data_IF_784159540576
#
_entry.id   IF_784159540576
#
_cell.length_a   1.000
_cell.length_b   1.000
_cell.length_c   1.000
_cell.angle_alpha   90.00
_cell.angle_beta   90.00
_cell.angle_gamma   90.00
#
_symmetry.space_group_name_H-M   'P 1'
#
loop_
_entity.id
_entity.type
_entity.pdbx_description
1 polymer ?
#
# COMPACT_ATOMS: atom_id res chain seq x y z
N UNK A 1 -5.85 7.60 -4.45
CA UNK A 1 -5.88 6.95 -5.29
C UNK A 1 -7.19 6.63 -6.35
N UNK A 2 -8.40 7.13 -6.04
CA UNK A 2 -9.87 7.16 -6.37
C UNK A 2 -9.73 7.97 -7.51
N UNK A 3 -9.17 8.91 -8.01
CA UNK A 3 -9.15 9.79 -8.90
C UNK A 3 -8.58 9.12 -10.27
N UNK A 4 -7.20 8.08 -9.76
CA UNK A 4 -6.59 7.66 -10.69
C UNK A 4 -7.01 6.00 -11.19
N UNK A 5 -8.09 5.34 -10.05
CA UNK A 5 -8.69 4.85 -10.41
C UNK A 5 -9.87 5.23 -11.66
N UNK A 6 -10.10 6.11 -11.07
CA UNK A 6 -11.65 6.84 -12.33
C UNK A 6 -11.07 6.70 -13.63
N UNK A 7 -9.86 7.65 -13.78
CA UNK A 7 -9.35 7.98 -14.73
C UNK A 7 -8.73 6.63 -15.61
N UNK A 8 -8.14 5.68 -15.18
CA UNK A 8 -7.68 4.45 -15.65
C UNK A 8 -8.79 3.49 -15.92
N UNK A 9 -10.20 3.60 -15.76
CA UNK A 9 -10.87 2.64 -16.34
C UNK A 9 -12.33 3.85 -17.12
N UNK A 10 -11.80 4.86 -16.97
CA UNK A 10 -12.65 6.20 -18.27
C UNK A 10 -12.91 5.33 -19.44
N UNK A 11 -14.20 5.61 -19.64
CA UNK A 11 -14.05 5.09 -21.10
C UNK A 11 -13.44 6.21 -22.33
N UNK A 12 -13.19 5.29 -23.18
CA UNK A 12 -12.17 5.42 -24.38
C UNK A 12 -12.38 6.40 -25.18
N UNK A 13 -14.14 6.97 -25.23
CA UNK A 13 -14.15 7.59 -26.12
C UNK A 13 -14.34 9.08 -25.24
N UNK A 14 -13.86 9.39 -23.88
CA UNK A 14 -13.74 10.13 -22.83
C UNK A 14 -12.03 10.08 -22.48
N UNK A 15 -11.14 9.49 -23.24
CA UNK A 15 -9.81 9.61 -22.93
C UNK A 15 -9.25 10.50 -23.50
N UNK A 16 -8.17 11.23 -23.64
CA UNK A 16 -7.74 12.15 -24.58
C UNK A 16 -6.61 11.94 -24.14
N UNK A 17 -5.68 11.70 -25.46
CA UNK A 17 -4.35 12.20 -25.63
C UNK A 17 -3.51 12.97 -25.56
N UNK A 18 -2.78 12.97 -24.33
CA UNK A 18 -1.94 14.11 -23.69
C UNK A 18 -0.58 14.36 -24.53
N UNK A 19 -0.85 15.56 -25.12
CA UNK A 19 0.61 16.28 -25.68
C UNK A 19 1.64 16.13 -24.94
N UNK A 20 1.70 15.72 -23.84
CA UNK A 20 2.87 15.85 -22.76
C UNK A 20 2.89 14.94 -21.95
N UNK A 21 3.86 14.53 -21.18
CA UNK A 21 4.05 13.59 -19.97
C UNK A 21 3.71 14.79 -18.82
N UNK A 22 2.30 14.41 -17.91
CA UNK A 22 1.87 15.02 -16.62
C UNK A 22 2.45 14.00 -15.51
N UNK A 23 2.75 14.57 -14.52
CA UNK A 23 3.32 14.10 -13.36
C UNK A 23 2.52 13.89 -12.14
N UNK A 24 2.38 13.04 -11.66
CA UNK A 24 1.30 13.18 -10.49
C UNK A 24 1.64 12.49 -9.32
N UNK A 25 1.39 13.12 -8.18
CA UNK A 25 1.46 12.67 -6.91
C UNK A 25 0.25 11.36 -6.71
N UNK A 26 0.23 10.84 -5.87
CA UNK A 26 -0.78 10.05 -5.31
C UNK A 26 -0.09 9.30 -3.59
N UNK A 27 -1.42 9.78 -2.98
CA UNK A 27 -1.26 9.44 -1.42
C UNK A 27 -2.39 9.06 -1.17
N UNK A 28 -2.64 8.36 0.70
CA UNK A 28 -3.73 8.06 1.33
C UNK A 28 -3.97 6.72 1.60
N UNK A 29 -3.65 6.18 0.30
CA UNK A 29 -3.87 4.63 0.13
C UNK A 29 -3.16 4.01 -1.07
N UNK A 30 -2.55 2.80 -0.75
CA UNK A 30 -1.66 1.92 -1.63
C UNK A 30 -2.62 1.83 -3.11
N UNK A 31 -2.73 2.07 -4.48
CA UNK A 31 -3.06 1.89 -5.59
C UNK A 31 -2.83 0.37 -5.48
N UNK A 32 -3.21 -0.25 -6.60
CA UNK A 32 -3.09 -1.68 -6.93
C UNK A 32 -2.10 -1.23 -8.19
N UNK A 33 -1.07 -2.22 -7.79
CA UNK A 33 0.27 -1.74 -8.89
C UNK A 33 -0.48 -1.63 -10.26
N UNK A 34 -1.56 -2.73 -10.94
CA UNK A 34 -2.44 -2.45 -12.52
C UNK A 34 -2.81 -0.86 -13.04
N UNK A 35 -2.81 -0.10 -11.57
CA UNK A 35 -3.20 1.63 -11.55
C UNK A 35 -2.28 2.20 -12.33
N UNK A 36 -0.86 1.89 -12.29
CA UNK A 36 0.08 2.56 -12.25
C UNK A 36 0.51 2.04 -14.21
N UNK A 37 0.30 1.24 -14.06
CA UNK A 37 0.30 0.56 -15.75
C UNK A 37 -0.68 1.32 -16.34
N UNK A 38 -1.82 1.35 -16.26
CA UNK A 38 -2.87 2.47 -16.73
C UNK A 38 -2.59 3.12 -16.81
N UNK A 39 -2.23 3.99 -16.06
CA UNK A 39 -2.16 6.13 -15.90
C UNK A 39 -0.93 5.98 -16.98
N UNK A 40 0.34 4.95 -17.18
CA UNK A 40 0.93 5.28 -17.74
C UNK A 40 1.13 5.43 -19.25
N UNK A 41 0.05 4.00 -19.45
CA UNK A 41 -0.43 4.32 -21.06
C UNK A 41 -1.37 5.28 -21.30
N UNK A 42 -2.37 5.93 -20.40
CA UNK A 42 -2.56 7.24 -21.02
C UNK A 42 -1.60 8.54 -21.11
N UNK A 43 -0.17 8.42 -20.68
CA UNK A 43 0.87 9.34 -20.28
C UNK A 43 0.98 10.30 -19.10
N UNK A 44 0.60 9.59 -18.08
CA UNK A 44 1.02 9.85 -16.72
C UNK A 44 2.55 9.06 -16.11
N UNK A 45 2.61 10.05 -15.55
CA UNK A 45 4.22 9.88 -14.56
C UNK A 45 3.74 9.59 -13.27
N UNK A 46 3.16 8.53 -12.45
CA UNK A 46 2.57 8.44 -11.28
C UNK A 46 3.47 8.30 -10.07
N UNK A 47 4.08 9.08 -9.63
CA UNK A 47 4.64 9.03 -7.81
C UNK A 47 3.64 8.26 -6.75
N UNK A 48 4.35 7.22 -6.45
CA UNK A 48 3.50 6.93 -4.63
C UNK A 48 4.55 8.28 -4.01
N UNK A 49 3.70 8.73 -2.89
CA UNK A 49 4.00 8.62 -2.04
C UNK A 49 3.17 8.75 -0.62
N UNK A 50 3.94 8.80 0.70
CA UNK A 50 3.39 8.32 1.52
C UNK A 50 3.77 9.34 2.96
N UNK A 51 2.46 10.07 3.55
CA UNK A 51 3.18 9.95 4.89
C UNK A 51 1.15 10.50 5.90
N UNK A 52 1.48 10.81 6.85
CA UNK A 52 0.10 11.04 7.75
C UNK A 52 -0.58 12.55 8.12
N UNK A 53 -1.42 12.61 8.34
CA UNK A 53 -1.41 14.37 8.86
C UNK A 53 -0.36 14.21 10.03
N UNK A 54 -0.20 13.44 11.34
CA UNK A 54 0.99 13.39 12.26
C UNK A 54 2.72 13.58 12.12
N UNK A 55 2.56 13.62 10.33
CA UNK A 55 4.00 13.64 9.58
C UNK A 55 4.20 15.16 8.96
N UNK A 56 3.14 16.07 8.99
CA UNK A 56 2.52 17.14 8.09
C UNK A 56 2.72 17.00 6.41
N UNK A 57 2.47 15.82 5.77
CA UNK A 57 2.64 15.79 4.69
C UNK A 57 3.07 14.18 4.31
N UNK A 58 3.96 14.12 3.22
CA UNK A 58 4.67 12.80 2.80
C UNK A 58 6.06 12.88 3.27
N UNK A 59 6.40 11.99 4.41
CA UNK A 59 7.69 11.30 4.39
C UNK A 59 8.61 10.19 3.63
N UNK A 60 7.85 9.70 2.59
CA UNK A 60 8.29 8.57 1.71
C UNK A 60 7.78 9.14 0.04
N UNK A 61 8.90 8.62 -0.60
CA UNK A 61 8.59 8.92 -1.71
C UNK A 61 8.84 7.59 -2.88
N UNK A 62 8.37 7.11 -3.61
CA UNK A 62 8.95 6.25 -4.48
C UNK A 62 9.67 6.96 -5.48
N UNK A 63 10.90 7.35 -5.45
CA UNK A 63 11.97 8.18 -6.42
C UNK A 63 12.19 6.74 -7.32
N UNK A 64 11.87 7.03 -8.87
CA UNK A 64 12.57 6.45 -9.83
C UNK A 64 14.06 6.44 -9.89
N UNK A 65 14.39 4.89 -9.60
CA UNK A 65 15.49 4.65 -10.76
C UNK A 65 15.99 4.35 -12.40
N UNK A 66 17.10 5.16 -13.01
CA UNK A 66 16.67 4.83 -14.43
C UNK A 66 16.92 3.46 -15.15
N UNK A 67 18.18 2.68 -13.38
CA UNK A 67 17.97 1.07 -14.04
C UNK A 67 17.32 0.08 -14.08
N UNK A 68 15.91 0.63 -13.42
CA UNK A 68 14.55 0.09 -13.78
C UNK A 68 14.36 0.06 -14.95
N UNK A 69 14.28 1.03 -15.95
CA UNK A 69 13.69 0.99 -17.37
C UNK A 69 13.73 -0.49 -18.05
N UNK A 70 15.28 -0.84 -17.33
CA UNK A 70 14.96 -2.05 -18.28
C UNK A 70 14.58 -3.96 -17.47
N UNK A 71 13.94 -3.38 -16.45
CA UNK A 71 13.46 -4.17 -15.77
C UNK A 71 11.61 -4.65 -16.59
N UNK A 72 11.40 -5.58 -16.72
CA UNK A 72 9.41 -6.16 -17.05
C UNK A 72 8.84 -5.32 -16.86
N UNK A 73 7.44 -4.98 -17.20
CA UNK A 73 6.71 -4.13 -16.95
C UNK A 73 6.21 -4.30 -15.58
N UNK A 74 5.94 -5.88 -15.12
CA UNK A 74 5.52 -6.33 -13.53
C UNK A 74 6.59 -6.11 -12.74
N UNK A 75 7.75 -6.44 -12.80
CA UNK A 75 8.70 -5.27 -11.86
C UNK A 75 7.99 -4.56 -11.80
N UNK A 76 8.41 -2.77 -12.67
CA UNK A 76 8.41 -2.05 -13.06
C UNK A 76 6.92 -1.46 -11.82
N UNK A 77 5.96 -2.13 -12.05
CA UNK A 77 4.69 -1.75 -11.71
C UNK A 77 4.71 -2.20 -10.08
N UNK A 78 5.23 -3.35 -9.50
CA UNK A 78 5.71 -3.87 -8.51
C UNK A 78 6.42 -2.32 -7.52
N UNK A 79 7.29 -1.77 -8.26
CA UNK A 79 8.39 -1.01 -7.48
C UNK A 79 7.59 0.57 -7.61
N UNK A 80 6.65 1.12 -8.27
CA UNK A 80 6.10 1.90 -8.75
C UNK A 80 4.87 1.84 -7.49
N UNK A 81 4.44 0.86 -7.16
CA UNK A 81 3.67 0.69 -6.13
C UNK A 81 3.89 0.25 -4.24
N UNK A 82 5.40 0.64 -4.70
CA UNK A 82 6.08 0.65 -3.12
C UNK A 82 6.05 2.31 -2.62
N UNK A 83 6.23 2.78 -1.03
CA UNK A 83 6.16 4.07 -0.68
C UNK A 83 7.47 4.77 -0.88
N UNK A 84 8.29 3.99 -1.52
CA UNK A 84 9.69 4.74 -1.67
C UNK A 84 10.71 4.45 -0.12
N UNK A 85 11.47 5.66 -0.71
CA UNK A 85 12.95 5.81 0.23
C UNK A 85 12.27 6.86 1.09
N UNK A 86 12.76 7.46 2.60
CA UNK A 86 12.73 8.52 3.37
C UNK A 86 13.10 10.24 2.57
N UNK A 87 12.10 10.84 2.33
CA UNK A 87 12.09 12.32 2.23
C UNK A 87 13.27 13.03 2.95
N UNK A 88 13.82 14.06 1.87
CA UNK A 88 14.71 14.71 2.98
C UNK A 88 14.85 15.61 3.85
N UNK A 89 13.81 16.28 3.95
CA UNK A 89 13.18 16.91 5.26
C UNK A 89 12.71 15.63 6.66
N UNK A 90 12.78 14.36 6.54
CA UNK A 90 12.85 13.97 7.32
C UNK A 90 13.93 13.36 8.16
N UNK A 91 14.07 13.56 9.43
CA UNK A 91 15.63 12.78 10.12
C UNK A 91 15.45 11.49 10.09
N UNK A 92 14.30 10.53 10.13
CA UNK A 92 14.18 9.03 9.82
C UNK A 92 12.95 8.72 10.00
N UNK A 93 13.14 7.58 9.39
CA UNK A 93 11.78 6.81 8.76
C UNK A 93 12.31 5.52 8.78
N UNK A 94 12.18 4.42 9.41
CA UNK A 94 12.71 3.20 9.40
C UNK A 94 11.76 1.59 9.82
N UNK A 95 11.86 0.92 9.65
CA UNK A 95 10.68 -0.04 9.82
C UNK A 95 11.66 -0.93 10.96
N UNK A 96 10.83 -1.36 11.83
CA UNK A 96 11.27 -1.87 13.21
C UNK A 96 10.21 -2.99 13.77
N UNK A 97 10.58 -3.58 14.45
CA UNK A 97 10.07 -4.11 15.70
C UNK A 97 9.41 -3.30 16.46
N UNK A 98 8.18 -3.15 16.61
CA UNK A 98 7.78 -2.31 17.57
C UNK A 98 8.06 -3.18 18.92
N UNK A 99 8.15 -4.37 19.31
CA UNK A 99 8.44 -4.74 21.02
C UNK A 99 10.25 -4.47 21.19
N UNK A 100 10.84 -4.38 20.22
CA UNK A 100 12.47 -4.70 20.49
C UNK A 100 12.98 -2.90 20.20
N UNK A 101 12.20 -2.58 19.51
CA UNK A 101 12.44 -0.98 18.67
C UNK A 101 13.72 -0.99 17.81
N UNK A 102 14.40 -2.35 17.28
CA UNK A 102 15.53 -3.16 16.34
C UNK A 102 14.84 -3.09 15.28
N UNK A 103 15.56 -2.51 14.13
CA UNK A 103 15.45 -2.37 12.89
C UNK A 103 15.36 -3.74 12.08
N UNK A 104 14.39 -4.01 11.61
CA UNK A 104 13.92 -5.12 10.74
C UNK A 104 15.20 -5.26 9.41
N UNK A 105 15.51 -6.48 9.34
CA UNK A 105 16.30 -6.75 8.26
C UNK A 105 15.86 -6.33 6.91
N UNK A 106 16.46 -5.79 5.70
CA UNK A 106 16.08 -5.22 3.97
C UNK A 106 16.02 -6.05 3.63
N UNK A 107 15.35 -7.28 3.87
CA UNK A 107 14.43 -8.51 2.95
C UNK A 107 13.85 -8.91 1.79
N UNK A 108 12.88 -7.77 2.42
CA UNK A 108 11.70 -7.46 1.57
C UNK A 108 10.66 -8.42 2.15
N UNK A 109 10.81 -9.24 3.39
CA UNK A 109 9.97 -10.05 3.91
C UNK A 109 9.79 -9.91 5.62
N UNK A 110 10.45 -9.70 6.17
CA UNK A 110 10.29 -9.56 7.37
C UNK A 110 9.85 -8.22 7.84
N UNK A 111 8.56 -8.23 8.20
CA UNK A 111 7.52 -7.13 9.07
C UNK A 111 7.87 -6.44 10.33
N UNK A 112 7.73 -4.96 9.83
CA UNK A 112 7.76 -4.09 11.32
C UNK A 112 6.57 -2.83 11.23
N UNK A 113 6.79 -2.19 11.84
CA UNK A 113 5.84 -0.84 11.70
C UNK A 113 7.06 0.28 11.48
N UNK A 114 6.50 0.92 10.79
CA UNK A 114 7.25 2.52 10.59
C UNK A 114 7.26 2.54 11.35
N UNK A 115 8.13 3.32 12.21
CA UNK A 115 8.67 4.28 12.77
C UNK A 115 9.52 5.49 12.26
N UNK A 116 8.92 6.96 13.26
CA UNK A 116 9.27 7.90 11.84
C UNK A 116 9.67 8.82 13.25
N UNK A 117 10.88 10.03 13.06
CA UNK A 117 11.28 10.79 13.68
C UNK A 117 11.99 12.01 12.90
N UNK A 118 11.93 13.04 13.44
CA UNK A 118 11.66 14.79 12.93
C UNK A 118 10.85 15.79 12.92
N UNK A 119 11.51 16.80 12.70
CA UNK A 119 10.45 17.60 12.90
C UNK A 119 9.91 17.92 12.39
N UNK A 120 8.91 17.64 11.26
CA UNK A 120 7.64 17.43 10.87
C UNK A 120 6.83 16.83 11.48
N UNK A 121 7.55 15.99 12.50
CA UNK A 121 6.33 15.05 13.17
C UNK A 121 5.15 15.83 14.11
N UNK A 122 3.90 15.78 14.29
CA UNK A 122 3.43 16.48 15.15
C UNK A 122 3.47 16.20 16.54
N UNK A 123 3.52 17.23 17.46
CA UNK A 123 3.85 17.67 19.17
C UNK A 123 2.74 16.39 19.69
N UNK A 124 2.08 16.15 19.19
CA UNK A 124 0.90 15.48 19.55
C UNK A 124 -0.78 15.73 19.67
N UNK A 125 -1.72 14.70 19.78
CA UNK A 125 -3.02 14.80 19.65
C UNK A 125 -3.68 15.95 20.64
N UNK A 126 -4.36 16.35 20.06
CA UNK A 126 -4.83 17.58 20.82
C UNK A 126 -6.33 17.32 22.06
N UNK A 127 -5.27 17.52 22.96
CA UNK A 127 -6.12 17.00 24.86
C UNK A 127 -5.87 15.63 25.07
N UNK A 128 -5.73 14.85 24.09
CA UNK A 128 -5.07 13.62 24.37
C UNK A 128 -3.62 13.10 24.74
N UNK A 129 -3.11 12.99 25.81
CA UNK A 129 -2.02 12.65 26.22
C UNK A 129 -1.64 12.01 26.15
N UNK A 130 -2.59 10.48 26.91
CA UNK A 130 -2.25 9.37 26.75
C UNK A 130 -1.99 8.46 25.24
N UNK A 131 -2.60 8.77 24.48
CA UNK A 131 -2.47 8.48 23.10
C UNK A 131 -1.20 9.36 22.54
N UNK A 132 -0.98 10.37 22.65
CA UNK A 132 0.27 11.13 22.26
C UNK A 132 1.69 10.57 23.11
N UNK A 133 1.28 9.87 24.18
CA UNK A 133 2.76 9.45 25.52
C UNK A 133 2.81 7.65 24.12
N UNK A 134 1.76 7.33 24.14
CA UNK A 134 1.38 5.74 23.48
C UNK A 134 2.44 5.80 21.88
N UNK A 135 1.72 6.95 21.09
CA UNK A 135 2.72 7.02 19.85
C UNK A 135 3.67 7.78 19.75
N UNK A 136 4.90 7.76 21.05
CA UNK A 136 5.83 8.55 20.94
C UNK A 136 6.50 7.92 21.73
N UNK A 137 6.42 6.79 21.88
CA UNK A 137 7.08 5.35 22.93
C UNK A 137 8.48 5.34 22.17
N UNK A 138 9.81 5.28 23.12
CA UNK A 138 11.19 5.34 22.40
C UNK A 138 11.81 6.23 21.72
N UNK A 139 10.74 7.40 21.72
CA UNK A 139 11.36 8.62 20.77
C UNK A 139 11.46 8.71 19.31
N UNK A 140 10.36 7.85 18.87
CA UNK A 140 9.95 7.31 17.46
C UNK A 140 8.32 7.87 17.46
N UNK A 141 7.72 8.15 15.97
CA UNK A 141 6.31 8.61 16.22
C UNK A 141 6.00 7.29 15.33
N UNK A 142 5.23 6.32 15.78
CA UNK A 142 4.62 4.93 15.84
C UNK A 142 3.44 5.25 14.76
N UNK A 143 3.37 4.74 13.75
CA UNK A 143 2.60 5.30 12.62
C UNK A 143 1.20 4.16 12.70
N UNK A 144 1.48 2.89 13.10
CA UNK A 144 0.96 1.93 13.14
C UNK A 144 0.41 1.09 11.41
N UNK A 145 1.19 1.87 10.62
CA UNK A 145 1.76 0.61 9.44
C UNK A 145 2.98 0.32 9.20
N UNK A 146 2.22 -1.23 8.67
CA UNK A 146 3.43 -2.10 8.82
C UNK A 146 3.76 -2.37 7.64
N UNK A 147 5.28 -2.27 7.36
CA UNK A 147 5.91 -2.59 6.46
C UNK A 147 6.75 -3.76 6.34
N UNK A 148 7.36 -3.56 5.56
CA UNK A 148 8.75 -4.63 4.97
C UNK A 148 9.81 -3.43 4.08
N UNK A 149 11.30 -3.40 4.20
CA UNK A 149 12.22 -3.14 3.03
C UNK A 149 12.64 -3.74 2.86
N UNK A 150 12.44 -3.53 1.16
CA UNK A 150 13.79 -3.98 0.50
C UNK A 150 14.99 -4.28 0.44
N UNK A 151 15.65 -4.71 0.23
CA UNK A 151 17.05 -5.02 -0.48
C UNK A 151 17.78 -3.55 -1.13
N UNK A 152 17.01 -2.62 -1.67
CA UNK A 152 17.16 -1.52 -2.70
C UNK A 152 17.24 -0.48 -1.16
N UNK A 153 16.28 -0.58 -0.10
CA UNK A 153 15.68 0.18 1.06
C UNK A 153 14.59 0.97 0.45
N UNK A 154 13.72 0.81 0.17
CA UNK A 154 12.56 0.79 -0.45
C UNK A 154 11.73 0.40 0.40
N UNK A 155 11.03 0.78 1.02
CA UNK A 155 9.63 0.47 2.15
C UNK A 155 8.51 0.49 1.30
N UNK A 156 7.82 -0.94 1.41
CA UNK A 156 6.58 -1.28 1.22
C UNK A 156 5.69 -1.69 2.12
N UNK A 157 4.42 -0.86 2.33
CA UNK A 157 3.50 -0.99 3.18
C UNK A 157 2.91 -2.15 3.31
N UNK A 158 2.63 -2.98 4.10
CA UNK A 158 1.91 -4.59 3.76
C UNK A 158 0.39 -4.28 4.42
N UNK A 159 0.57 -3.47 5.43
CA UNK A 159 -1.04 -3.28 6.19
C UNK A 159 -1.23 -2.46 7.34
N UNK A 160 -2.03 -1.98 7.88
CA UNK A 160 -2.34 -1.38 9.25
C UNK A 160 -2.19 -2.24 10.33
N UNK A 161 -1.69 -2.17 11.34
CA UNK A 161 -1.42 -2.77 12.43
C UNK A 161 -3.08 -3.17 12.96
N UNK A 162 -3.60 -2.58 13.11
CA UNK A 162 -5.54 -3.15 13.47
C UNK A 162 -6.33 -3.81 12.10
N UNK A 163 -5.46 -3.65 10.96
CA UNK A 163 -6.26 -4.34 9.75
C UNK A 163 -5.83 -5.46 9.26
N UNK A 164 -4.27 -6.20 9.83
CA UNK A 164 -4.30 -7.31 9.73
C UNK A 164 -5.22 -8.17 10.21
N UNK A 165 -5.57 -9.39 9.59
CA UNK A 165 -6.57 -10.56 9.31
C UNK A 165 -5.65 -11.72 10.09
N UNK A 166 -6.52 -12.04 11.62
CA UNK A 166 -5.56 -13.16 11.72
C UNK A 166 -6.28 -14.47 11.64
N UNK A 167 -5.81 -15.28 10.93
CA UNK A 167 -6.73 -16.29 10.84
C UNK A 167 -6.13 -17.49 11.33
N UNK A 168 -6.10 -17.98 11.84
CA UNK A 168 -5.53 -19.85 12.90
C UNK A 168 -4.20 -19.75 13.15
N UNK A 169 -4.26 -18.30 13.26
CA UNK A 169 -2.13 -17.33 13.59
C UNK A 169 -1.74 -17.26 12.99
N UNK A 170 -1.93 -17.41 11.65
CA UNK A 170 -1.47 -16.58 10.26
C UNK A 170 -1.84 -14.98 10.25
N UNK A 171 -1.09 -13.95 10.17
CA UNK A 171 -0.92 -12.72 9.66
C UNK A 171 -1.26 -12.56 8.27
N UNK A 172 -2.80 -12.12 7.66
CA UNK A 172 -2.89 -11.96 6.42
C UNK A 172 -2.97 -10.56 5.91
N UNK A 173 -2.51 -9.93 5.13
CA UNK A 173 -2.64 -8.49 4.85
C UNK A 173 -4.10 -8.74 3.42
N UNK A 174 -4.94 -7.49 4.32
CA UNK A 174 -5.71 -7.07 3.49
C UNK A 174 -5.42 -6.47 2.20
N UNK A 175 -4.24 -5.77 1.75
CA UNK A 175 -3.68 -5.12 1.06
C UNK A 175 -3.99 -5.92 0.11
N UNK A 176 -2.68 -7.11 0.71
CA UNK A 176 -2.11 -8.35 -0.35
C UNK A 176 -3.66 -9.14 -1.55
N UNK A 177 -4.24 -9.19 -0.45
CA UNK A 177 -5.94 -9.47 -1.16
C UNK A 177 -6.90 -9.01 -2.25
N UNK A 178 -6.71 -7.53 -1.78
CA UNK A 178 -7.40 -6.24 -2.95
C UNK A 178 -5.84 -6.50 -4.13
N UNK A 179 -4.82 -6.16 -3.84
CA UNK A 179 -4.22 -6.22 -5.33
C UNK A 179 -4.39 -7.80 -6.02
N UNK A 180 -4.50 -8.33 -5.50
CA UNK A 180 -4.48 -9.52 -6.11
C UNK A 180 -5.79 -9.37 -7.00
N UNK A 181 -7.12 -9.21 -5.85
CA UNK A 181 -8.08 -9.25 -6.35
C UNK A 181 -8.41 -8.41 -8.02
N UNK A 182 -7.61 -7.08 -7.75
CA UNK A 182 -7.49 -6.06 -8.69
C UNK A 182 -6.88 -6.56 -9.79
N UNK A 183 -6.23 -7.51 -10.27
CA UNK A 183 -5.48 -7.64 -11.02
C UNK A 183 -6.33 -8.58 -12.16
N UNK A 184 -7.75 -9.29 -11.63
CA UNK A 184 -8.78 -10.01 -12.20
C UNK A 184 -9.82 -9.15 -13.06
N UNK A 185 -10.13 -9.56 -14.21
CA UNK A 185 -9.81 -8.77 -15.79
C UNK A 185 -11.12 -8.62 -15.30
N UNK A 186 -12.49 -8.79 -14.67
CA UNK A 186 -14.21 -8.21 -14.37
C UNK A 186 -13.99 -7.09 -13.24
N UNK A 187 -12.82 -7.20 -12.68
CA UNK A 187 -13.10 -6.43 -11.11
C UNK A 187 -12.34 -4.77 -11.55
N UNK A 188 -12.91 -3.90 -10.90
CA UNK A 188 -13.40 -2.23 -10.64
C UNK A 188 -12.37 -1.84 -9.40
N UNK A 189 -12.85 -2.49 -8.40
CA UNK A 189 -12.59 -2.62 -7.02
C UNK A 189 -12.44 -3.57 -6.11
N UNK A 190 -12.01 -3.67 -5.46
CA UNK A 190 -11.55 -4.44 -4.11
C UNK A 190 -11.65 -3.98 -2.72
N UNK A 191 -12.34 -3.93 -1.65
CA UNK A 191 -12.19 -4.09 -0.27
C UNK A 191 -11.76 -5.31 0.55
N UNK A 192 -10.70 -5.35 0.94
CA UNK A 192 -11.04 -6.66 2.48
C UNK A 192 -11.10 -5.99 3.60
N UNK A 193 -12.24 -7.15 4.77
CA UNK A 193 -11.62 -6.93 6.15
C UNK A 193 -11.73 -7.82 7.05
N UNK A 194 -11.33 -7.97 7.81
CA UNK A 194 -11.59 -9.54 8.93
C UNK A 194 -12.89 -9.37 9.17
N UNK A 195 -13.71 -10.82 8.79
CA UNK A 195 -14.93 -11.09 9.46
C UNK A 195 -14.75 -12.80 10.19
N UNK A 196 -15.30 -12.25 11.70
CA UNK A 196 -15.22 -13.37 12.61
C UNK A 196 -15.49 -14.77 12.16
N UNK A 197 -15.23 -15.98 12.43
CA UNK A 197 -14.72 -16.96 12.43
C UNK A 197 -14.87 -18.13 12.72
N UNK A 198 -16.05 -19.12 13.53
CA UNK A 198 -15.53 -20.08 14.57
C UNK A 198 -14.66 -21.03 14.71
N UNK A 199 -13.92 -21.43 13.53
CA UNK A 199 -12.82 -22.29 13.18
C UNK A 199 -11.63 -21.23 13.21
N UNK A 200 -11.39 -20.09 12.46
CA UNK A 200 -10.23 -19.95 12.14
C UNK A 200 -10.13 -18.46 13.26
N UNK A 201 -10.82 -18.19 13.96
CA UNK A 201 -11.00 -16.56 14.67
C UNK A 201 -11.40 -15.66 13.89
N UNK A 202 -10.58 -15.73 12.64
CA UNK A 202 -11.28 -14.51 11.50
C UNK A 202 -10.82 -15.47 9.97
N UNK A 203 -11.35 -14.25 9.13
CA UNK A 203 -11.18 -14.86 7.67
C UNK A 203 -11.33 -13.55 6.58
N UNK A 204 -10.70 -13.35 5.93
CA UNK A 204 -10.83 -12.36 4.65
C UNK A 204 -12.31 -12.54 3.97
N UNK A 205 -12.69 -11.37 3.93
CA UNK A 205 -13.72 -11.41 3.10
C UNK A 205 -14.03 -10.21 2.42
N UNK A 206 -13.77 -10.54 1.05
CA UNK A 206 -13.40 -9.26 -0.04
C UNK A 206 -14.73 -9.36 -0.27
N UNK A 207 -15.12 -7.36 -0.68
CA UNK A 207 -16.35 -6.69 -1.21
C UNK A 207 -15.63 -6.30 -2.77
N UNK A 208 -16.36 -6.83 -3.69
CA UNK A 208 -16.00 -6.60 -4.97
C UNK A 208 -16.79 -5.69 -5.85
N UNK A 209 -16.79 -4.55 -6.43
CA UNK A 209 -16.90 -3.81 -7.87
C UNK A 209 -16.61 -4.76 -8.83
N UNK A 210 -17.48 -5.14 -9.70
CA UNK A 210 -17.29 -5.39 -11.52
C UNK A 210 -17.20 -4.25 -12.02
N UNK A 211 -16.08 -4.50 -13.28
CA UNK A 211 -16.23 -3.03 -14.29
C UNK A 211 -17.50 -3.51 -14.99
N UNK A 212 -18.21 -2.40 -15.42
CA UNK A 212 -19.87 -2.20 -16.03
C UNK A 212 -19.41 -2.98 -17.75
N UNK A 213 -20.83 -3.99 -17.51
CA UNK A 213 -20.98 -5.04 -18.32
C UNK A 213 -19.52 -6.39 -18.67
N UNK A 214 -19.00 -6.40 -17.59
CA UNK A 214 -18.74 -7.57 -16.98
C UNK A 214 -19.45 -8.18 -15.46
N UNK A 215 -18.81 -9.98 -15.84
CA UNK A 215 -19.51 -10.68 -14.78
C UNK A 215 -18.49 -11.61 -14.14
N UNK A 216 -18.49 -12.11 -12.88
CA UNK A 216 -17.85 -12.80 -12.64
C UNK A 216 -18.29 -13.32 -11.23
N UNK A 217 -18.34 -14.89 -11.10
CA UNK A 217 -19.08 -15.08 -9.90
C UNK A 217 -17.72 -15.22 -8.47
N UNK A 218 -18.57 -15.41 -7.33
CA UNK A 218 -17.51 -15.73 -6.26
C UNK A 218 -16.63 -17.06 -6.59
N UNK A 219 -16.75 -17.88 -6.47
CA UNK A 219 -15.90 -19.22 -6.82
C UNK A 219 -14.85 -18.30 -7.89
N UNK A 220 -15.23 -18.05 -8.70
CA UNK A 220 -14.25 -17.69 -9.71
C UNK A 220 -13.42 -16.65 -9.39
N UNK A 221 -13.60 -15.93 -8.44
CA UNK A 221 -12.49 -14.52 -7.86
C UNK A 221 -11.81 -15.77 -6.45
N UNK A 222 -12.39 -16.25 -5.64
CA UNK A 222 -11.67 -17.11 -4.95
C UNK A 222 -10.35 -17.77 -5.84
N UNK A 223 -11.16 -18.46 -6.79
CA UNK A 223 -10.28 -19.46 -7.55
C UNK A 223 -9.35 -19.05 -7.87
N UNK A 224 -9.16 -17.29 -8.78
CA UNK A 224 -8.29 -16.52 -9.26
C UNK A 224 -6.81 -16.31 -8.02
N UNK A 225 -7.88 -15.86 -6.66
CA UNK A 225 -6.35 -15.45 -5.76
C UNK A 225 -6.20 -16.96 -5.24
N UNK A 226 -6.39 -18.10 -5.04
CA UNK A 226 -5.61 -19.20 -4.65
C UNK A 226 -4.67 -19.69 -5.42
N UNK A 227 -4.90 -19.28 -7.27
CA UNK A 227 -3.55 -19.39 -8.03
C UNK A 227 -2.73 -18.76 -7.21
N UNK A 228 -2.64 -17.58 -6.67
CA UNK A 228 -1.75 -16.25 -6.87
C UNK A 228 -1.66 -16.17 -5.47
N UNK A 229 -2.35 -16.51 -4.27
CA UNK A 229 -2.15 -16.34 -3.03
C UNK A 229 -1.60 -17.38 -2.54
N UNK A 230 -0.61 -17.46 -0.91
CA UNK A 230 -0.44 -18.79 -0.26
C UNK A 230 -1.44 -19.28 0.10
N UNK A 231 -1.92 -20.67 0.26
CA UNK A 231 -3.28 -21.22 0.25
C UNK A 231 -3.38 -21.77 2.10
N UNK A 232 -3.43 -20.73 2.82
CA UNK A 232 -4.24 -20.37 3.84
C UNK A 232 -4.82 -19.62 4.11
#
# INVERSE_FOLDING_TARGET
PIVLNMLANAPQDQQKELKRKVYVLTAGAPPPSIIFEKMQKLGFEVMHVYGLTETYGHILQCAWNEDWDELDQDNQNEIRARQGVRYPNTEGVIVMDPETMEPVPHDGKTMGEIMIRGNVVMKGYFKDKEATEKSMEGGWFHSGDLAVTHPSGYIKIQDRSKDIIISGGENISSIEIENTISKHPAVSLAAVVAKPDEKWGETPCAFVELIEGKSSSEEEIITFCRETLAGF
#
